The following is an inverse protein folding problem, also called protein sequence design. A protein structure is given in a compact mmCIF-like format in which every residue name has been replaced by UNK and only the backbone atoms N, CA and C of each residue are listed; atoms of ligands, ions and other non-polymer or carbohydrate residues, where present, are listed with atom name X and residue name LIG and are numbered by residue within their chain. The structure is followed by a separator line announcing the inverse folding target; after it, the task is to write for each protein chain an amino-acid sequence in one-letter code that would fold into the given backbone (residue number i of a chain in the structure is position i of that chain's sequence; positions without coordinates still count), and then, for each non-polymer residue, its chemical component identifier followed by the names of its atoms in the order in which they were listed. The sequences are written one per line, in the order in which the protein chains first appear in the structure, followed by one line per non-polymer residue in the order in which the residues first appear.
data_IF_517144016909
#
_entry.id   IF_517144016909
#
_cell.length_a   1.000
_cell.length_b   1.000
_cell.length_c   1.000
_cell.angle_alpha   90.00
_cell.angle_beta   90.00
_cell.angle_gamma   90.00
#
_symmetry.space_group_name_H-M   'P 1'
#
loop_
_entity.id
_entity.type
_entity.pdbx_description
1 polymer ?
#
# COMPACT_ATOMS: atom_id res chain seq x y z
N UNK A 1 12.02 -18.51 -2.44
CA UNK A 1 11.09 -18.96 -2.72
C UNK A 1 9.98 -18.04 -3.74
N UNK A 2 9.67 -18.45 -4.87
CA UNK A 2 8.92 -17.33 -5.41
C UNK A 2 7.68 -17.81 -5.69
N UNK A 3 7.25 -16.59 -4.81
CA UNK A 3 5.49 -16.71 -4.58
C UNK A 3 4.71 -16.59 -5.42
N UNK A 4 3.63 -17.33 -5.53
CA UNK A 4 2.98 -16.99 -6.67
C UNK A 4 1.80 -15.51 -6.67
N UNK A 5 1.06 -15.52 -7.25
CA UNK A 5 0.26 -13.96 -7.47
C UNK A 5 -0.78 -14.27 -6.32
N UNK A 6 -1.56 -15.68 -6.28
CA UNK A 6 -2.43 -15.71 -5.80
C UNK A 6 -2.11 -16.13 -4.47
N UNK A 7 -1.26 -16.70 -3.57
CA UNK A 7 -0.63 -16.41 -2.53
C UNK A 7 0.12 -15.83 -1.93
N UNK A 8 0.78 -14.96 -3.16
CA UNK A 8 0.96 -13.36 -1.97
C UNK A 8 -0.56 -12.51 -2.28
N UNK A 9 -1.20 -12.27 -2.39
CA UNK A 9 -2.34 -12.18 -2.16
C UNK A 9 -3.02 -12.78 -0.83
N UNK A 10 -3.21 -14.03 -0.88
CA UNK A 10 -3.66 -14.47 0.33
C UNK A 10 -2.82 -14.23 1.73
N UNK A 11 -1.84 -13.95 1.22
CA UNK A 11 -1.00 -13.06 2.58
C UNK A 11 -1.33 -12.12 3.10
N UNK A 12 -1.36 -11.24 1.66
CA UNK A 12 -1.80 -9.49 2.00
C UNK A 12 -3.24 -9.70 2.44
N UNK A 13 -3.91 -10.55 2.47
CA UNK A 13 -5.27 -10.45 3.07
C UNK A 13 -5.64 -11.27 4.47
N UNK A 14 -4.36 -11.88 4.47
CA UNK A 14 -4.78 -12.17 6.21
C UNK A 14 -3.35 -11.63 6.89
N UNK A 15 -3.13 -10.98 6.37
CA UNK A 15 -2.07 -9.88 7.03
C UNK A 15 -2.92 -8.43 7.31
N UNK A 16 -3.62 -8.18 6.41
CA UNK A 16 -4.46 -6.78 6.02
C UNK A 16 -6.06 -6.80 6.22
N UNK A 17 -6.75 -8.38 6.24
CA UNK A 17 -8.00 -8.58 6.19
C UNK A 17 -8.46 -8.00 5.03
N UNK A 18 -9.57 -8.55 4.44
CA UNK A 18 -10.48 -8.31 2.84
C UNK A 18 -11.16 -7.23 2.48
N UNK A 19 -10.86 -6.31 3.00
CA UNK A 19 -11.11 -4.75 2.26
C UNK A 19 -10.20 -4.15 1.74
N UNK A 20 -10.77 -3.21 0.67
CA UNK A 20 -9.80 -2.74 -0.02
C UNK A 20 -9.16 -1.35 0.80
N UNK A 21 -7.85 -1.13 0.85
CA UNK A 21 -6.91 -0.45 1.64
C UNK A 21 -7.34 1.57 1.60
N UNK A 22 -7.87 1.47 0.04
CA UNK A 22 -8.61 3.01 -0.26
C UNK A 22 -10.13 3.00 -0.36
N UNK A 23 -10.95 2.17 -0.03
CA UNK A 23 -12.76 2.53 -0.02
C UNK A 23 -13.34 1.82 1.00
N UNK A 24 -12.62 1.14 1.52
CA UNK A 24 -12.70 0.07 2.80
C UNK A 24 -14.04 -1.09 2.16
N UNK A 25 -13.71 -1.19 0.80
CA UNK A 25 -15.42 -2.27 0.33
C UNK A 25 -14.32 -3.45 0.50
N UNK A 26 -15.58 -4.33 0.88
CA UNK A 26 -15.27 -5.98 1.29
C UNK A 26 -14.85 -6.31 0.04
N UNK A 27 -13.86 -7.12 -0.55
CA UNK A 27 -13.51 -8.10 -1.68
C UNK A 27 -14.34 -9.47 -2.22
N UNK A 28 -15.80 -8.84 -2.25
CA UNK A 28 -16.91 -9.65 -3.11
C UNK A 28 -17.85 -8.85 -4.03
N UNK A 29 -18.03 -9.70 -5.01
CA UNK A 29 -18.64 -9.29 -6.10
C UNK A 29 -17.72 -8.80 -7.04
N UNK A 30 -17.99 -7.66 -7.28
CA UNK A 30 -17.79 -7.01 -8.43
C UNK A 30 -16.28 -6.07 -8.02
N UNK A 31 -16.25 -6.18 -6.84
CA UNK A 31 -14.62 -5.33 -5.84
C UNK A 31 -13.55 -6.20 -5.90
N UNK A 32 -13.07 -6.48 -7.42
CA UNK A 32 -11.81 -7.59 -7.52
C UNK A 32 -10.79 -7.16 -6.57
N UNK A 33 -9.84 -8.24 -5.77
CA UNK A 33 -8.72 -7.10 -5.38
C UNK A 33 -7.44 -7.31 -6.08
N UNK A 34 -6.75 -6.53 -5.80
CA UNK A 34 -5.07 -6.69 -6.51
C UNK A 34 -4.30 -5.82 -5.87
N UNK A 35 -2.99 -6.13 -6.05
CA UNK A 35 -1.93 -5.97 -5.16
C UNK A 35 -1.60 -4.40 -6.06
N UNK A 36 -1.40 -3.12 -5.04
CA UNK A 36 -0.86 -1.99 -4.77
C UNK A 36 0.40 -2.01 -3.97
N UNK A 37 1.19 -1.06 -4.59
CA UNK A 37 2.35 -0.55 -4.15
C UNK A 37 2.65 0.56 -3.32
N UNK A 38 2.52 0.91 -2.51
CA UNK A 38 2.56 2.33 -1.30
C UNK A 38 3.55 2.93 -1.70
N UNK A 39 4.93 2.21 -2.13
CA UNK A 39 6.01 3.18 -2.72
C UNK A 39 5.93 2.49 -4.35
N UNK A 40 5.28 3.26 -5.56
CA UNK A 40 5.60 2.93 -6.63
C UNK A 40 6.75 2.32 -7.20
N UNK A 41 6.62 1.62 -8.27
CA UNK A 41 8.16 0.76 -8.87
C UNK A 41 8.54 2.29 -9.66
N UNK A 42 7.67 2.81 -10.24
CA UNK A 42 8.29 4.21 -11.32
C UNK A 42 9.23 5.38 -9.96
N UNK A 43 8.91 5.34 -8.69
CA UNK A 43 9.57 5.85 -7.60
C UNK A 43 10.44 4.98 -6.85
N UNK A 44 10.94 3.70 -7.19
CA UNK A 44 12.07 2.78 -6.75
C UNK A 44 11.54 1.62 -5.45
N UNK A 45 10.26 1.72 -5.30
CA UNK A 45 9.80 0.70 -4.39
C UNK A 45 9.87 -0.75 -4.73
N UNK A 46 10.50 -1.44 -3.97
CA UNK A 46 10.54 -3.20 -4.48
C UNK A 46 9.29 -3.65 -4.54
N UNK A 47 9.03 -4.63 -5.17
CA UNK A 47 8.06 -5.84 -5.22
C UNK A 47 8.64 -6.86 -3.93
N UNK A 48 8.04 -6.40 -2.70
CA UNK A 48 8.06 -6.50 -1.30
C UNK A 48 7.20 -6.82 -0.59
N UNK A 49 7.02 -8.23 -0.13
CA UNK A 49 5.38 -8.08 0.54
C UNK A 49 5.20 -7.09 1.46
N UNK A 50 6.39 -6.38 1.94
CA UNK A 50 5.93 -5.34 3.38
C UNK A 50 5.99 -4.07 2.30
N UNK A 51 6.10 -4.00 0.79
CA UNK A 51 5.12 -2.72 0.52
C UNK A 51 4.13 -2.76 -0.40
N UNK A 52 3.74 -4.07 -0.66
CA UNK A 52 1.84 -4.12 -1.06
C UNK A 52 0.92 -4.35 -0.23
N UNK A 53 -0.26 -4.08 -0.56
CA UNK A 53 -1.08 -3.70 0.22
C UNK A 53 -2.63 -4.61 -0.86
N UNK A 54 -3.86 -4.87 -0.19
CA UNK A 54 -4.51 -4.90 -1.09
C UNK A 54 -5.56 -3.55 -1.61
N UNK A 55 -6.08 -3.53 -2.87
CA UNK A 55 -6.26 -2.72 -3.41
C UNK A 55 -7.94 -3.25 -4.25
N UNK A 56 -9.06 -2.66 -4.31
CA UNK A 56 -10.02 -3.10 -5.10
C UNK A 56 -9.19 -2.78 -6.78
N UNK A 57 -9.57 -3.34 -7.90
CA UNK A 57 -9.17 -3.00 -9.32
C UNK A 57 -9.17 -1.66 -9.50
N UNK A 58 -10.41 -0.68 -9.10
CA UNK A 58 -10.89 0.37 -9.56
C UNK A 58 -9.93 1.65 -8.39
N UNK A 59 -9.95 1.47 -7.23
CA UNK A 59 -9.16 2.61 -6.81
C UNK A 59 -7.15 2.39 -7.01
N UNK A 60 -7.02 0.81 -7.28
CA UNK A 60 -5.58 0.75 -8.02
C UNK A 60 -5.44 1.82 -8.94
N UNK A 61 -6.18 1.49 -9.92
CA UNK A 61 -6.36 2.55 -11.24
C UNK A 61 -6.02 3.57 -11.29
N UNK A 62 -7.16 4.12 -10.39
CA UNK A 62 -7.34 5.48 -10.08
C UNK A 62 -6.09 6.17 -9.24
N UNK A 63 -5.68 5.65 -8.33
CA UNK A 63 -4.23 5.74 -7.52
C UNK A 63 -3.25 6.07 -8.69
N UNK A 64 -3.23 5.13 -9.48
CA UNK A 64 -1.57 5.36 -10.37
C UNK A 64 -0.31 5.30 -9.51
N UNK A 65 0.42 6.56 -9.89
CA UNK A 65 1.67 6.45 -8.86
C UNK A 65 1.50 7.78 -8.11
N UNK A 66 0.14 8.36 -7.41
CA UNK A 66 -0.42 9.26 -6.74
C UNK A 66 0.77 8.76 -5.05
N UNK A 67 0.74 9.46 -4.67
CA UNK A 67 1.35 9.11 -3.24
C UNK A 67 0.46 8.76 -2.02
N UNK A 68 0.66 8.03 -1.33
CA UNK A 68 -0.64 7.24 -0.08
C UNK A 68 -0.88 8.44 0.74
N UNK A 69 0.02 9.03 0.85
CA UNK A 69 -0.50 9.89 1.54
C UNK A 69 -1.86 11.11 0.70
N UNK A 70 -1.18 11.39 -0.27
CA UNK A 70 -1.87 12.42 -1.44
C UNK A 70 -3.46 11.61 -1.51
N UNK A 71 -3.14 10.30 -1.46
CA UNK A 71 -3.86 9.22 -2.07
C UNK A 71 -5.43 8.91 -0.85
N UNK A 72 -4.93 8.80 0.24
CA UNK A 72 -5.63 9.06 1.48
C UNK A 72 -6.40 10.39 1.46
N UNK A 73 -5.78 11.65 1.17
CA UNK A 73 -6.27 12.68 1.62
C UNK A 73 -7.80 12.76 0.25
N UNK A 74 -7.61 12.14 -0.87
CA UNK A 74 -8.34 11.73 -2.02
C UNK A 74 -9.21 10.99 -1.86
N UNK A 75 -9.09 9.89 -0.98
CA UNK A 75 -10.23 9.18 -0.75
C UNK A 75 -11.41 9.73 0.39
N UNK A 76 -10.72 10.73 1.26
CA UNK A 76 -11.82 10.95 2.28
C UNK A 76 -12.17 12.07 1.30
N UNK A 77 -11.57 13.04 0.43
CA UNK A 77 -12.92 14.01 -0.30
C UNK A 77 -13.64 13.33 -1.26
N UNK A 78 -13.49 11.50 -1.48
CA UNK A 78 -14.71 10.92 -2.47
C UNK A 78 -15.09 10.65 -1.25
N UNK A 79 -15.50 10.65 0.17
CA UNK A 79 -16.30 10.38 1.02
C UNK A 79 -16.11 8.99 1.69
N UNK A 80 -14.71 8.46 0.71
CA UNK A 80 -14.31 7.06 1.61
C UNK A 80 -13.96 7.19 2.79
N UNK A 81 -13.72 5.97 3.65
CA UNK A 81 -13.32 5.82 4.63
C UNK A 81 -11.65 4.62 4.31
N UNK A 82 -10.55 5.80 3.99
CA UNK A 82 -9.15 4.52 3.69
C UNK A 82 -8.72 4.33 5.10
N UNK A 83 -7.82 2.97 4.67
CA UNK A 83 -7.22 2.73 5.98
C UNK A 83 -6.51 3.01 6.45
N UNK A 84 -5.79 4.76 6.80
CA UNK A 84 -4.44 5.62 7.40
C UNK A 84 -3.69 4.50 8.36
N UNK A 85 -4.20 3.89 9.33
CA UNK A 85 -3.27 3.14 10.40
C UNK A 85 -2.73 1.57 9.42
N UNK A 86 -3.11 1.47 8.17
CA UNK A 86 -2.72 -0.08 7.61
C UNK A 86 -1.54 0.77 6.88
N UNK A 87 -2.39 1.65 6.05
CA UNK A 87 -0.98 2.33 5.00
C UNK A 87 0.13 2.76 6.18
N UNK A 88 0.21 3.51 7.40
CA UNK A 88 1.26 3.21 7.49
C UNK A 88 2.25 2.41 8.63
N UNK A 89 1.30 1.37 8.80
CA UNK A 89 1.75 0.11 9.41
C UNK A 89 3.06 -0.19 8.27
N UNK A 90 2.44 -0.68 7.02
CA UNK A 90 2.97 -1.13 5.65
C UNK A 90 4.19 -0.21 5.41
N UNK A 91 3.74 1.02 5.71
CA UNK A 91 5.24 2.09 5.34
C UNK A 91 6.27 1.70 6.53
N UNK A 92 6.24 1.39 7.58
CA UNK A 92 6.86 0.98 8.65
C UNK A 92 7.18 -0.02 8.60
N UNK A 93 6.74 -1.37 8.35
CA UNK A 93 6.90 -2.46 7.81
C UNK A 93 8.24 -2.09 6.89
N UNK A 94 7.98 -1.89 5.64
CA UNK A 94 9.20 -1.50 4.82
C UNK A 94 10.12 -0.67 5.05
N UNK A 95 9.96 0.18 6.25
CA UNK A 95 11.57 1.05 6.42
C UNK A 95 12.61 -0.21 6.76
N UNK A 96 11.67 -0.69 8.23
CA UNK A 96 12.67 -1.62 8.65
C UNK A 96 13.04 -3.04 8.00
N UNK A 97 12.25 -2.95 6.83
CA UNK A 97 12.90 -4.14 5.85
C UNK A 97 14.07 -4.01 5.35
N UNK A 98 13.90 -2.38 4.77
CA UNK A 98 15.09 -1.84 3.74
C UNK A 98 16.06 -1.99 5.18
N UNK A 99 15.98 -1.11 6.07
CA UNK A 99 17.08 -1.09 6.90
C UNK A 99 17.80 -2.54 7.63
N UNK A 100 16.96 -3.40 7.35
CA UNK A 100 17.54 -5.02 7.26
C UNK A 100 18.47 -5.42 6.17
N UNK A 101 17.82 -5.25 5.00
CA UNK A 101 18.21 -5.92 3.23
C UNK A 101 19.19 -4.75 3.19
N UNK A 102 18.82 -3.50 2.74
CA UNK A 102 19.75 -2.57 2.34
C UNK A 102 19.21 -2.47 1.18
N UNK A 103 20.16 -1.42 0.53
CA UNK A 103 19.91 -1.31 -1.22
C UNK A 103 19.22 -0.73 -2.03
N UNK A 104 17.98 -0.10 -0.60
CA UNK A 104 16.64 0.16 -1.29
C UNK A 104 16.65 2.06 -0.99
N UNK A 105 17.62 2.75 -1.23
CA UNK A 105 18.31 4.22 -1.18
C UNK A 105 17.02 5.06 -1.84
N UNK A 106 16.29 5.01 -2.70
CA UNK A 106 15.40 5.78 -2.91
C UNK A 106 13.95 5.28 -2.49
N UNK A 107 13.48 4.04 -2.39
CA UNK A 107 12.45 3.68 -1.36
C UNK A 107 12.19 4.13 -0.14
N UNK A 108 13.56 4.48 0.52
CA UNK A 108 14.37 4.58 2.00
C UNK A 108 13.41 6.03 1.91
N UNK A 109 14.36 6.87 1.16
CA UNK A 109 13.90 8.62 1.37
C UNK A 109 12.47 8.90 0.93
N UNK A 110 11.81 7.97 0.19
CA UNK A 110 10.41 8.32 -0.19
C UNK A 110 9.75 7.92 1.23
N UNK A 111 9.97 6.61 1.56
CA UNK A 111 9.31 5.98 3.12
C UNK A 111 9.15 6.75 4.18
N UNK A 112 10.71 7.47 4.77
CA UNK A 112 10.51 8.33 5.53
C UNK A 112 9.48 9.84 5.31
N UNK A 113 9.99 10.40 3.95
CA UNK A 113 8.75 11.36 4.18
C UNK A 113 7.66 11.21 3.90
N UNK A 114 7.40 9.97 3.58
CA UNK A 114 5.61 9.90 3.57
C UNK A 114 5.11 9.68 5.19
N UNK A 115 5.66 8.72 5.95
CA UNK A 115 5.96 8.97 7.55
C UNK A 115 5.99 9.98 8.15
N UNK A 116 6.90 11.04 7.48
CA UNK A 116 6.53 12.40 8.34
C UNK A 116 6.01 12.86 7.48
N UNK A 117 4.82 12.52 7.00
CA UNK A 117 3.81 13.76 6.37
C UNK A 117 2.61 13.18 7.12
N UNK A 118 2.04 12.19 7.29
CA UNK A 118 1.50 11.10 7.77
C UNK A 118 1.26 11.58 9.30
N UNK A 119 2.69 11.75 9.91
CA UNK A 119 2.47 12.38 11.76
C UNK A 119 1.92 13.27 11.18
N UNK A 120 1.52 14.44 10.79
CA UNK A 120 1.10 15.80 10.56
C UNK A 120 -0.57 15.95 10.29
N UNK A 121 -0.84 14.50 9.65
CA UNK A 121 -2.28 14.66 9.01
C UNK A 121 -3.25 14.40 10.57
#
# INVERSE_FOLDING_TARGET
MNIGRAERMALILARDGATCAWCARPFRGSTVPTTDHLVPRVKGGPSWLENEIAACRGCNRLRGHTSPVDWLAECERRGWAPDGQRIERVLRDLEAAIAERGGQRRARAYVERQLRRLAKS
#
